data_IF_676114774669
#
_entry.id   IF_676114774669
#
_cell.length_a   1.000
_cell.length_b   1.000
_cell.length_c   1.000
_cell.angle_alpha   90.00
_cell.angle_beta   90.00
_cell.angle_gamma   90.00
#
_symmetry.space_group_name_H-M   'P 1'
#
loop_
_entity.id
_entity.type
_entity.pdbx_description
1 polymer ?
#
# COMPACT_ATOMS: atom_id res chain seq x y z
N UNK A 1 3.56 25.75 -5.71
CA UNK A 1 3.78 25.66 -5.04
C UNK A 1 3.78 25.42 -4.57
N UNK A 2 3.61 25.01 -4.29
CA UNK A 2 4.02 24.94 -3.44
C UNK A 2 4.19 24.08 -3.03
N UNK A 3 4.25 24.17 -2.48
CA UNK A 3 4.75 23.29 -2.07
C UNK A 3 5.52 23.02 -1.43
N UNK A 4 5.13 22.67 -2.05
CA UNK A 4 5.46 22.32 -1.42
C UNK A 4 6.11 21.69 -0.37
N UNK A 5 6.35 21.60 -0.52
CA UNK A 5 7.11 21.01 -0.09
C UNK A 5 7.25 20.29 0.41
N UNK A 6 6.89 20.13 0.78
CA UNK A 6 7.01 19.77 1.22
C UNK A 6 6.97 18.69 1.57
N UNK A 7 6.84 19.03 1.30
CA UNK A 7 6.45 18.12 1.30
C UNK A 7 6.61 17.38 1.42
N UNK A 8 7.03 17.11 1.40
CA UNK A 8 7.16 15.44 0.33
C UNK A 8 6.57 14.20 1.06
N UNK A 9 7.16 14.53 2.59
CA UNK A 9 6.05 12.85 2.94
C UNK A 9 4.85 12.88 3.78
N UNK A 10 4.36 14.13 3.39
CA UNK A 10 3.12 14.41 3.91
C UNK A 10 2.12 15.34 3.04
N UNK A 11 1.47 14.83 2.61
CA UNK A 11 0.40 15.80 1.67
C UNK A 11 -1.09 16.00 1.96
N UNK A 12 -1.27 17.09 2.15
CA UNK A 12 -3.15 17.21 3.04
C UNK A 12 -4.19 16.71 2.45
N UNK A 13 -4.06 16.54 1.36
CA UNK A 13 -4.94 15.91 0.33
C UNK A 13 -5.15 14.17 0.27
N UNK A 14 -4.13 14.01 0.80
CA UNK A 14 -3.74 11.90 0.56
C UNK A 14 -4.00 11.70 2.08
N UNK A 15 -5.76 10.87 1.67
CA UNK A 15 -5.71 10.14 2.98
C UNK A 15 -4.81 9.33 3.47
N UNK A 16 -3.79 8.02 3.09
CA UNK A 16 -2.90 7.38 3.37
C UNK A 16 -1.54 8.35 4.16
N UNK A 17 -1.65 9.44 3.80
CA UNK A 17 -0.60 10.21 4.16
C UNK A 17 -1.28 10.80 5.50
N UNK A 18 -2.56 10.72 5.99
CA UNK A 18 -3.14 10.97 7.28
C UNK A 18 -3.07 10.11 7.91
N UNK A 19 -3.18 8.62 7.29
CA UNK A 19 -3.46 7.40 7.98
C UNK A 19 -1.83 7.29 8.84
N UNK A 20 -1.01 7.75 7.90
CA UNK A 20 0.50 7.13 8.36
C UNK A 20 0.50 8.06 9.27
N UNK A 21 0.54 9.32 9.19
CA UNK A 21 0.14 10.37 10.32
C UNK A 21 -0.61 10.15 11.78
N UNK A 22 -1.47 9.11 12.02
CA UNK A 22 -2.57 9.04 12.68
C UNK A 22 -2.97 9.85 12.69
N UNK A 23 -3.47 10.95 11.60
CA UNK A 23 -4.59 11.60 11.56
C UNK A 23 -6.38 11.37 11.62
N UNK A 24 -5.98 9.59 10.87
CA UNK A 24 -7.46 9.42 10.74
C UNK A 24 -7.23 7.99 11.00
N UNK A 25 -8.49 7.21 11.54
CA UNK A 25 -7.94 5.64 12.13
C UNK A 25 -7.93 4.51 11.56
N UNK A 26 -7.58 4.06 11.73
CA UNK A 26 -6.92 2.36 10.73
C UNK A 26 -6.51 1.23 11.78
N UNK A 27 -6.98 0.14 11.06
CA UNK A 27 -6.00 -1.27 11.60
C UNK A 27 -4.85 -1.47 11.07
N UNK A 28 -3.84 -1.03 11.67
CA UNK A 28 -2.38 -1.26 11.22
C UNK A 28 -2.21 -2.01 11.66
N UNK A 29 -1.13 -3.45 11.04
CA UNK A 29 -0.81 -4.39 11.17
C UNK A 29 0.76 -4.22 11.34
N UNK A 30 1.71 -3.36 10.58
CA UNK A 30 2.82 -3.16 10.58
C UNK A 30 2.95 -1.58 10.51
N UNK A 31 4.47 -1.44 10.67
CA UNK A 31 4.63 -0.03 11.12
C UNK A 31 6.51 0.14 11.16
N UNK A 32 7.18 0.70 10.60
CA UNK A 32 8.35 0.75 10.62
C UNK A 32 8.98 2.49 10.26
N UNK A 33 9.75 2.76 9.72
CA UNK A 33 10.69 4.08 9.51
C UNK A 33 9.79 4.94 8.21
N UNK A 34 10.39 3.38 7.46
CA UNK A 34 9.47 3.44 5.68
C UNK A 34 8.53 2.93 5.01
N UNK A 35 7.52 2.37 6.12
CA UNK A 35 6.42 1.49 5.56
C UNK A 35 5.34 1.01 6.91
N UNK A 36 4.10 1.42 6.23
CA UNK A 36 2.74 1.29 7.11
C UNK A 36 2.15 -0.08 6.72
N UNK A 37 1.40 -0.43 7.10
CA UNK A 37 0.28 -1.39 6.24
C UNK A 37 -0.71 -1.49 7.16
N UNK A 38 -1.85 -1.63 6.59
CA UNK A 38 -3.20 -1.75 7.45
C UNK A 38 -4.06 -2.13 6.53
N UNK A 39 -5.48 -2.56 7.29
CA UNK A 39 -6.23 -2.98 6.44
C UNK A 39 -7.21 -2.36 5.67
N UNK A 40 -7.76 -2.95 4.16
CA UNK A 40 -8.64 -2.05 3.29
C UNK A 40 -9.84 -1.83 4.42
N UNK A 41 -10.28 -1.07 4.32
CA UNK A 41 -11.77 -0.59 4.87
C UNK A 41 -13.04 -1.05 4.05
N UNK A 42 -13.10 -1.30 2.98
CA UNK A 42 -13.86 -2.00 2.07
C UNK A 42 -13.03 -3.15 1.46
N UNK A 43 -13.05 -4.11 2.17
CA UNK A 43 -12.17 -5.49 1.99
C UNK A 43 -12.90 -6.42 0.79
N UNK A 44 -11.89 -6.83 -0.08
CA UNK A 44 -12.60 -7.66 -1.16
C UNK A 44 -12.24 -9.21 -0.44
N UNK A 45 -11.78 -9.97 -0.13
CA UNK A 45 -11.43 -10.87 0.68
C UNK A 45 -10.79 -10.78 2.50
N UNK A 46 -11.05 -12.11 3.33
CA UNK A 46 -10.76 -11.80 4.59
C UNK A 46 -9.30 -11.18 4.77
N UNK A 47 -8.36 -11.17 3.92
CA UNK A 47 -7.20 -10.90 4.21
C UNK A 47 -6.83 -10.05 3.12
N UNK A 48 -7.55 -8.34 3.13
CA UNK A 48 -6.85 -7.36 2.20
C UNK A 48 -5.96 -6.25 3.22
N UNK A 49 -5.08 -6.31 2.88
CA UNK A 49 -3.73 -5.31 3.49
C UNK A 49 -3.40 -4.40 2.43
N UNK A 50 -3.14 -3.21 2.79
CA UNK A 50 -2.69 -2.19 1.93
C UNK A 50 -1.35 -1.76 2.25
N UNK A 51 0.07 -2.13 1.67
CA UNK A 51 1.29 -1.70 2.16
C UNK A 51 2.01 -0.67 1.64
N UNK A 52 2.09 0.76 2.35
CA UNK A 52 2.60 1.36 1.67
C UNK A 52 3.76 1.69 2.01
N UNK A 53 4.41 3.33 1.21
CA UNK A 53 5.66 3.69 1.74
C UNK A 53 5.48 5.03 2.34
N UNK A 54 6.06 4.84 3.81
CA UNK A 54 5.45 6.33 4.43
C UNK A 54 6.13 7.79 3.56
N UNK A 55 7.02 7.81 2.59
CA UNK A 55 7.09 8.57 1.48
C UNK A 55 6.02 8.90 0.69
N UNK A 56 5.63 10.23 0.63
CA UNK A 56 4.37 10.14 -0.29
C UNK A 56 5.14 9.88 -1.72
N UNK A 57 4.25 9.47 -2.76
CA UNK A 57 5.12 8.49 -3.86
C UNK A 57 3.64 7.96 -4.77
N UNK A 58 3.11 9.51 -5.21
CA UNK A 58 1.97 9.21 -5.92
C UNK A 58 1.38 8.11 -7.27
N UNK A 59 2.38 7.36 -7.90
CA UNK A 59 2.10 6.44 -8.22
C UNK A 59 3.53 5.30 -9.15
N UNK A 60 3.61 4.46 -9.48
CA UNK A 60 4.59 3.67 -9.74
C UNK A 60 5.08 4.95 -10.93
N UNK A 61 4.56 5.22 -11.74
CA UNK A 61 5.17 6.49 -12.70
C UNK A 61 5.75 7.46 -12.14
N UNK A 62 5.90 7.71 -10.87
CA UNK A 62 6.69 8.69 -10.33
C UNK A 62 8.06 8.31 -9.43
N UNK A 63 7.97 7.02 -10.01
CA UNK A 63 9.44 5.77 -8.71
C UNK A 63 10.55 6.62 -9.52
N UNK A 64 11.58 6.69 -8.61
CA UNK A 64 13.23 7.14 -9.35
C UNK A 64 13.59 6.07 -8.63
N UNK A 65 15.11 5.97 -8.82
CA UNK A 65 16.06 4.69 -8.28
C UNK A 65 16.25 4.47 -7.49
N UNK A 66 16.31 5.47 -7.30
CA UNK A 66 16.18 5.89 -5.30
C UNK A 66 15.60 5.41 -4.44
N UNK A 67 14.14 4.65 -5.20
CA UNK A 67 13.11 4.23 -4.65
C UNK A 67 13.01 2.76 -4.46
N UNK A 68 14.24 2.08 -5.10
CA UNK A 68 13.88 0.64 -5.49
C UNK A 68 14.23 -0.41 -4.33
N UNK A 69 14.92 -0.15 -3.36
CA UNK A 69 15.17 -0.75 -2.27
C UNK A 69 13.83 -0.61 -1.30
N UNK A 70 13.34 0.76 -1.24
CA UNK A 70 11.74 0.76 -0.41
C UNK A 70 10.81 -0.06 -1.15
N UNK A 71 10.47 0.20 -2.72
CA UNK A 71 9.90 -0.81 -3.20
C UNK A 71 9.79 -2.41 -3.05
N UNK A 72 10.87 -3.05 -3.42
CA UNK A 72 11.43 -3.69 -2.65
C UNK A 72 10.93 -4.60 -1.44
N UNK A 73 10.82 -3.42 -0.40
CA UNK A 73 10.83 -3.61 1.01
C UNK A 73 9.11 -3.52 0.95
N UNK A 74 8.20 -3.82 0.04
CA UNK A 74 7.05 -3.66 0.20
C UNK A 74 6.37 -4.87 0.14
N UNK A 75 7.18 -5.45 -1.19
CA UNK A 75 7.25 -6.99 -1.13
C UNK A 75 7.45 -7.98 0.68
N UNK A 76 8.65 -7.60 0.68
CA UNK A 76 8.91 -8.56 1.60
C UNK A 76 7.99 -8.01 3.08
N UNK A 77 7.38 -7.31 3.50
CA UNK A 77 6.51 -6.95 4.55
C UNK A 77 5.01 -7.46 3.97
N UNK A 78 4.60 -7.48 2.82
CA UNK A 78 3.72 -8.36 2.46
C UNK A 78 3.82 -9.83 2.44
N UNK A 79 4.98 -10.37 2.31
CA UNK A 79 5.16 -11.83 2.38
C UNK A 79 5.22 -11.78 3.63
N UNK A 80 5.92 -11.12 4.82
CA UNK A 80 5.88 -11.51 6.19
C UNK A 80 4.55 -11.59 6.58
N UNK A 81 3.43 -10.38 5.99
CA UNK A 81 2.29 -10.55 6.35
C UNK A 81 1.16 -11.50 6.00
N UNK A 82 1.56 -11.94 4.77
CA UNK A 82 0.78 -13.05 4.31
C UNK A 82 0.98 -14.35 4.75
N UNK A 83 2.41 -14.50 5.50
CA UNK A 83 2.97 -16.11 6.59
C UNK A 83 1.16 -15.62 7.64
N UNK A 84 1.98 -14.18 8.75
CA UNK A 84 0.94 -14.08 9.68
C UNK A 84 -0.51 -14.22 9.35
N UNK A 85 -0.91 -14.23 7.91
CA UNK A 85 -2.74 -14.45 7.64
C UNK A 85 -2.58 -15.59 7.65
N UNK A 86 -1.92 -16.44 7.60
CA UNK A 86 -2.10 -17.84 7.02
C UNK A 86 -2.49 -18.34 5.92
N UNK A 87 -2.36 -17.15 4.86
CA UNK A 87 -2.70 -17.37 3.57
C UNK A 87 -1.07 -18.11 2.47
N UNK A 88 0.22 -18.21 3.18
CA UNK A 88 1.34 -18.31 2.20
C UNK A 88 0.75 -19.37 1.22
N UNK A 89 0.23 -20.72 1.95
CA UNK A 89 -0.09 -21.79 1.25
C UNK A 89 -0.95 -21.73 0.12
N UNK A 90 -1.82 -21.22 0.87
CA UNK A 90 -3.47 -21.32 -0.37
C UNK A 90 -2.88 -20.33 -0.95
N UNK A 91 -2.13 -19.41 -1.07
CA UNK A 91 -2.11 -18.15 -2.14
C UNK A 91 -2.54 -16.77 -1.77
N UNK A 92 -2.32 -15.72 -2.21
CA UNK A 92 -2.40 -14.48 -2.29
C UNK A 92 -1.79 -13.70 -3.79
N UNK A 93 -2.86 -12.55 -4.14
CA UNK A 93 -2.82 -11.73 -4.89
C UNK A 93 -1.57 -10.73 -4.26
N UNK A 94 -0.50 -10.04 -5.50
CA UNK A 94 -0.07 -9.03 -4.57
C UNK A 94 -0.61 -7.76 -6.15
N UNK A 95 -1.04 -6.54 -6.02
CA UNK A 95 -1.62 -5.93 -7.14
C UNK A 95 -0.78 -4.63 -6.82
N UNK A 96 -0.63 -3.66 -7.75
CA UNK A 96 -0.39 -2.31 -7.50
C UNK A 96 -1.27 -1.91 -8.88
N UNK A 97 -2.03 -0.94 -8.22
CA UNK A 97 -2.45 -0.31 -9.23
C UNK A 97 -1.92 1.22 -10.20
N UNK A 98 -2.04 1.31 -11.10
CA UNK A 98 -1.33 3.13 -11.49
C UNK A 98 -2.16 3.75 -12.49
N UNK A 99 -2.79 4.62 -12.07
CA UNK A 99 -3.26 5.86 -13.12
C UNK A 99 -5.25 5.15 -13.38
N UNK A 100 -5.81 5.78 -13.84
CA UNK A 100 -7.21 6.17 -13.55
C UNK A 100 -7.80 4.63 -14.43
N UNK A 101 -7.05 4.29 -15.34
CA UNK A 101 -8.03 3.31 -16.27
C UNK A 101 -7.08 1.63 -15.56
N UNK A 102 -6.42 1.76 -14.68
CA UNK A 102 -6.08 0.37 -13.29
C UNK A 102 -6.98 0.59 -12.35
N UNK A 103 -7.64 1.36 -12.45
CA UNK A 103 -8.47 1.83 -10.82
C UNK A 103 -7.84 2.46 -9.72
N UNK A 104 -6.77 3.02 -10.09
CA UNK A 104 -6.55 3.82 -8.92
C UNK A 104 -7.19 4.76 -8.33
N UNK A 105 -7.31 5.09 -7.30
CA UNK A 105 -8.50 5.89 -6.73
C UNK A 105 -7.65 6.59 -5.71
N UNK A 106 -6.74 5.93 -5.07
CA UNK A 106 -5.89 6.61 -4.01
C UNK A 106 -4.06 6.95 -4.46
N UNK A 107 -3.62 8.51 -4.81
CA UNK A 107 -2.73 8.65 -5.04
C UNK A 107 -1.77 9.03 -4.36
N UNK A 108 -1.54 7.74 -4.11
CA UNK A 108 -0.31 7.43 -2.64
C UNK A 108 0.14 5.68 -2.85
N UNK A 109 1.33 5.85 -3.45
CA UNK A 109 1.79 4.34 -4.26
C UNK A 109 1.10 3.50 -3.06
N UNK A 110 0.63 1.88 -3.59
CA UNK A 110 0.16 0.97 -2.44
C UNK A 110 0.18 -0.57 -3.18
N UNK A 111 0.35 -1.40 -2.39
CA UNK A 111 0.32 -2.77 -2.68
C UNK A 111 -0.64 -3.46 -2.05
N UNK A 112 -1.40 -3.79 -2.86
CA UNK A 112 -2.72 -4.57 -2.29
C UNK A 112 -2.33 -6.27 -1.90
N UNK A 113 -2.03 -6.61 -0.88
CA UNK A 113 -2.29 -8.43 -0.46
C UNK A 113 -3.74 -8.79 -0.26
N UNK A 114 -4.42 -9.43 -1.17
CA UNK A 114 -5.21 -9.81 -1.49
C UNK A 114 -5.06 -11.61 -0.85
N UNK A 115 -6.05 -12.09 -0.64
CA UNK A 115 -6.23 -13.83 0.07
C UNK A 115 -6.87 -14.13 0.84
N UNK A 116 -7.37 -15.13 0.75
CA UNK A 116 -8.40 -16.11 1.58
C UNK A 116 -9.45 -16.40 1.45
N UNK A 117 -9.67 -16.24 -0.14
CA UNK A 117 -10.63 -16.83 -0.79
C UNK A 117 -9.29 -16.85 -2.42
N UNK A 118 -10.43 -17.95 -3.74
CA UNK A 118 -10.40 -18.14 -4.52
C UNK A 118 -10.77 -16.99 -5.34
N UNK A 119 -10.03 -16.59 -5.91
CA UNK A 119 -9.80 -15.31 -6.66
C UNK A 119 -10.58 -15.07 -8.18
N UNK A 120 -9.86 -16.67 -9.00
CA UNK A 120 -10.25 -16.12 -10.31
C UNK A 120 -9.45 -15.43 -11.11
N UNK A 121 -9.31 -15.33 -12.34
CA UNK A 121 -8.34 -14.81 -13.23
C UNK A 121 -9.13 -12.93 -13.02
N UNK A 122 -7.49 -12.69 -13.44
CA UNK A 122 -7.79 -11.24 -13.81
C UNK A 122 -8.25 -11.01 -15.22
N UNK A 123 -8.99 -9.41 -15.09
CA UNK A 123 -9.40 -8.97 -16.59
C UNK A 123 -8.69 -8.79 -17.56
#
# INVERSE_FOLDING_TARGET
MTNQPSSNHTHNGCVFCKIIADELPSQKLYRDQSITAFRDINPVATTHILVVPNKHIPSTNELAAEDEQLVGRLFTIARQLAEEEGIEESGYRLIINTGPDAGQEVFHLHLHLIGGRHMGHLP
#
